data_IF_345317552126
#
_entry.id   IF_345317552126
#
_cell.length_a   1.000
_cell.length_b   1.000
_cell.length_c   1.000
_cell.angle_alpha   90.00
_cell.angle_beta   90.00
_cell.angle_gamma   90.00
#
_symmetry.space_group_name_H-M   'P 1'
#
loop_
_entity.id
_entity.type
_entity.pdbx_description
1 polymer ?
#
# COMPACT_ATOMS: atom_id res chain seq x y z
N UNK A 1 39.76 35.11 -41.25
CA UNK A 1 39.37 34.15 -39.62
C UNK A 1 38.10 33.08 -40.42
N UNK A 2 38.41 32.16 -41.37
CA UNK A 2 37.34 31.47 -41.53
C UNK A 2 35.49 31.27 -40.63
N UNK A 3 34.48 31.93 -41.53
CA UNK A 3 33.01 32.08 -40.63
C UNK A 3 33.20 30.88 -40.30
N UNK A 4 32.55 30.38 -39.35
CA UNK A 4 31.90 29.50 -38.25
C UNK A 4 30.37 29.73 -38.96
N UNK A 5 29.93 28.74 -39.42
CA UNK A 5 28.64 27.83 -40.12
C UNK A 5 27.28 28.07 -39.15
N UNK A 6 26.48 29.26 -39.22
CA UNK A 6 25.35 29.56 -38.40
C UNK A 6 24.80 28.05 -38.24
N UNK A 7 23.58 28.26 -37.18
CA UNK A 7 23.06 27.06 -37.31
C UNK A 7 21.62 27.69 -37.91
N UNK A 8 21.11 26.90 -38.92
CA UNK A 8 19.93 27.55 -39.67
C UNK A 8 18.49 27.10 -38.73
N UNK A 9 17.59 28.08 -39.40
CA UNK A 9 16.54 28.12 -38.87
C UNK A 9 15.53 26.41 -39.16
N UNK A 10 15.75 25.98 -39.80
CA UNK A 10 15.59 24.81 -40.64
C UNK A 10 15.90 23.03 -39.57
N UNK A 11 17.07 23.13 -39.75
CA UNK A 11 17.78 22.16 -38.95
C UNK A 11 17.35 22.06 -37.37
N UNK A 12 16.82 23.36 -36.47
CA UNK A 12 16.37 23.37 -35.13
C UNK A 12 15.22 22.82 -35.51
N UNK A 13 14.60 22.95 -36.51
CA UNK A 13 12.96 22.53 -36.49
C UNK A 13 12.67 21.33 -37.14
N UNK A 14 13.78 20.85 -37.74
CA UNK A 14 13.52 19.00 -38.16
C UNK A 14 13.90 18.59 -36.90
N UNK A 15 15.14 18.62 -36.65
CA UNK A 15 15.33 18.11 -35.28
C UNK A 15 14.30 18.06 -33.66
N UNK A 16 13.81 19.60 -33.41
CA UNK A 16 12.39 19.23 -32.59
C UNK A 16 11.21 18.44 -33.31
N UNK A 17 10.89 18.17 -34.46
CA UNK A 17 9.86 17.58 -34.95
C UNK A 17 10.10 16.06 -34.77
N UNK A 18 11.41 15.59 -34.54
CA UNK A 18 12.03 14.11 -34.52
C UNK A 18 11.88 14.05 -33.11
N UNK A 19 12.75 15.08 -32.05
CA UNK A 19 12.57 14.97 -30.95
C UNK A 19 11.38 14.55 -30.21
N UNK A 20 10.12 15.32 -30.35
CA UNK A 20 8.89 15.43 -30.04
C UNK A 20 7.96 14.15 -30.64
N UNK A 21 8.32 13.67 -31.96
CA UNK A 21 7.73 12.03 -32.12
C UNK A 21 8.34 11.12 -31.16
N UNK A 22 10.03 11.18 -30.85
CA UNK A 22 10.10 9.94 -30.04
C UNK A 22 9.82 10.04 -28.45
N UNK A 23 10.03 11.01 -28.51
CA UNK A 23 9.05 11.35 -26.50
C UNK A 23 7.45 10.82 -27.06
N UNK A 24 6.99 11.20 -27.67
CA UNK A 24 5.42 10.84 -27.71
C UNK A 24 5.48 9.21 -27.75
N UNK A 25 6.27 8.67 -28.34
CA UNK A 25 6.41 7.22 -27.98
C UNK A 25 6.87 6.60 -26.77
N UNK A 26 8.32 7.05 -26.28
CA UNK A 26 8.41 6.89 -25.40
C UNK A 26 8.31 6.97 -23.81
N UNK A 27 7.51 8.60 -23.90
CA UNK A 27 6.21 8.76 -22.48
C UNK A 27 5.62 7.96 -21.80
N UNK A 28 4.30 7.19 -22.73
CA UNK A 28 3.66 6.38 -22.09
C UNK A 28 4.17 5.56 -21.45
N UNK A 29 5.11 4.72 -22.08
CA UNK A 29 5.64 3.80 -21.81
C UNK A 29 6.56 3.64 -20.50
N UNK A 30 7.13 4.74 -20.74
CA UNK A 30 7.83 5.52 -19.31
C UNK A 30 6.67 5.40 -18.29
N UNK A 31 5.91 6.05 -18.60
CA UNK A 31 4.91 6.71 -16.86
C UNK A 31 4.36 5.05 -16.65
N UNK A 32 3.90 3.97 -17.60
CA UNK A 32 3.52 3.05 -16.72
C UNK A 32 4.46 2.45 -16.32
N UNK A 33 6.01 2.25 -17.03
CA UNK A 33 7.23 1.99 -16.25
C UNK A 33 7.42 2.29 -14.93
N UNK A 34 7.08 3.43 -14.60
CA UNK A 34 7.41 3.80 -13.33
C UNK A 34 6.49 3.71 -12.18
N UNK A 35 4.91 3.08 -13.04
CA UNK A 35 3.93 2.64 -11.83
C UNK A 35 4.20 1.44 -11.36
N UNK A 36 4.64 0.23 -12.31
CA UNK A 36 5.03 -0.93 -11.96
C UNK A 36 5.96 -0.91 -10.91
N UNK A 37 7.08 -0.16 -11.03
CA UNK A 37 8.09 0.07 -10.31
C UNK A 37 8.05 0.29 -8.76
N UNK A 38 6.60 1.16 -8.97
CA UNK A 38 5.79 1.81 -7.43
C UNK A 38 5.21 0.91 -7.29
N UNK A 39 4.56 -0.61 -7.78
CA UNK A 39 4.00 -1.62 -7.19
C UNK A 39 4.88 -2.76 -6.57
N UNK A 40 5.88 -2.44 -7.35
CA UNK A 40 6.78 -3.72 -6.98
C UNK A 40 7.66 -3.42 -5.84
N UNK A 41 8.01 -2.00 -5.73
CA UNK A 41 8.17 -1.89 -4.15
C UNK A 41 7.14 -1.40 -2.88
N UNK A 42 6.13 -0.93 -3.18
CA UNK A 42 4.80 -0.99 -2.24
C UNK A 42 4.66 -2.85 -1.59
N UNK A 43 4.71 -3.54 -2.68
CA UNK A 43 4.92 -5.18 -2.40
C UNK A 43 6.14 -5.40 -1.27
N UNK A 44 7.03 -4.56 -1.48
CA UNK A 44 8.11 -4.82 -1.11
C UNK A 44 8.05 -4.26 0.56
N UNK A 45 8.09 -3.13 0.46
CA UNK A 45 7.86 -2.59 1.65
C UNK A 45 6.39 -3.21 2.94
N UNK A 46 5.56 -3.19 2.53
CA UNK A 46 4.37 -4.10 3.11
C UNK A 46 5.13 -5.02 3.25
N UNK A 47 6.02 -6.33 3.20
CA UNK A 47 6.80 -7.18 3.36
C UNK A 47 7.42 -6.94 4.65
N UNK A 48 8.54 -5.68 4.50
CA UNK A 48 8.92 -4.99 5.59
C UNK A 48 8.06 -4.91 7.06
N UNK A 49 7.21 -4.28 6.67
CA UNK A 49 6.02 -3.82 7.44
C UNK A 49 5.66 -5.22 8.60
N UNK A 50 4.74 -5.76 7.52
CA UNK A 50 4.60 -6.97 8.01
C UNK A 50 5.49 -8.30 8.92
N UNK A 51 6.91 -7.96 8.45
CA UNK A 51 7.89 -8.77 9.25
C UNK A 51 8.46 -7.53 10.40
N UNK A 52 8.18 -6.46 10.81
CA UNK A 52 8.31 -5.30 11.77
C UNK A 52 7.18 -5.36 12.61
N UNK A 53 5.44 -6.05 11.85
CA UNK A 53 4.72 -5.91 13.19
C UNK A 53 4.40 -7.43 13.63
N UNK A 54 4.96 -8.61 13.27
CA UNK A 54 5.19 -10.02 13.40
C UNK A 54 6.25 -9.91 14.60
N UNK A 55 7.34 -9.17 14.67
CA UNK A 55 8.37 -8.92 15.48
C UNK A 55 8.07 -8.18 16.86
N UNK A 56 6.92 -6.84 16.94
CA UNK A 56 6.41 -6.59 17.77
C UNK A 56 5.38 -7.15 18.31
N UNK A 57 4.82 -7.61 17.76
CA UNK A 57 3.83 -9.19 18.21
C UNK A 57 4.44 -10.49 18.95
N UNK A 58 5.33 -10.27 18.48
CA UNK A 58 6.03 -11.69 19.76
C UNK A 58 6.99 -10.95 20.41
N UNK A 59 7.18 -9.69 20.77
CA UNK A 59 7.89 -9.03 22.15
C UNK A 59 6.64 -8.50 22.93
N UNK A 60 5.71 -8.19 22.32
CA UNK A 60 4.40 -7.75 23.11
C UNK A 60 3.13 -8.46 22.84
N UNK A 61 2.95 -9.39 22.63
CA UNK A 61 1.80 -9.83 22.58
C UNK A 61 0.33 -9.42 21.52
N UNK A 62 0.41 -8.13 21.17
CA UNK A 62 -0.45 -7.52 20.69
C UNK A 62 0.28 -7.13 19.36
N UNK A 63 -0.39 -6.07 18.60
CA UNK A 63 0.23 -5.53 17.45
C UNK A 63 -0.25 -4.10 18.05
N UNK A 64 0.91 -3.13 17.12
CA UNK A 64 0.15 -1.65 17.64
C UNK A 64 -0.66 -1.05 17.28
N UNK A 65 -1.02 -0.08 18.39
CA UNK A 65 -2.41 0.79 17.98
C UNK A 65 -1.77 2.18 18.12
N UNK A 66 -3.04 2.79 17.46
CA UNK A 66 -2.20 4.12 17.86
C UNK A 66 -3.08 5.16 19.21
N UNK A 67 -2.44 5.26 20.19
CA UNK A 67 -3.49 5.80 21.00
C UNK A 67 -3.52 7.26 20.79
N UNK A 68 -4.89 7.57 20.85
CA UNK A 68 -4.61 9.10 20.79
C UNK A 68 -4.59 9.91 22.34
N UNK A 69 -4.05 11.39 22.50
CA UNK A 69 -4.34 11.65 24.18
C UNK A 69 -5.66 11.42 24.71
N UNK A 70 -6.62 11.45 24.19
CA UNK A 70 -8.11 11.28 24.64
C UNK A 70 -8.24 9.54 25.08
N UNK A 71 -7.12 8.82 24.76
CA UNK A 71 -7.77 7.76 25.38
C UNK A 71 -8.16 6.52 23.94
N UNK A 72 -8.64 7.26 22.91
CA UNK A 72 -8.39 6.60 21.61
C UNK A 72 -8.01 5.36 20.88
N UNK A 73 -8.05 4.26 20.26
CA UNK A 73 -7.16 3.87 20.13
C UNK A 73 -7.84 3.23 18.45
N UNK A 74 -7.06 3.91 17.49
CA UNK A 74 -7.18 3.54 16.17
C UNK A 74 -6.71 2.98 15.34
N UNK A 75 -6.45 2.14 14.49
CA UNK A 75 -6.24 0.95 13.60
C UNK A 75 -4.87 1.68 13.10
N UNK A 76 -4.06 2.70 13.34
CA UNK A 76 -3.17 3.08 12.41
C UNK A 76 -2.06 3.18 13.19
N UNK A 77 -1.58 2.68 13.90
CA UNK A 77 -0.72 2.43 14.79
C UNK A 77 0.99 2.13 14.17
N UNK A 78 1.46 2.40 12.88
CA UNK A 78 2.52 1.96 12.46
C UNK A 78 3.93 2.36 12.98
N UNK A 79 3.33 4.21 13.82
CA UNK A 79 4.23 4.93 14.01
C UNK A 79 5.17 3.81 15.18
N UNK A 80 4.35 3.45 15.93
CA UNK A 80 4.94 2.44 16.87
C UNK A 80 6.19 1.53 16.28
N UNK A 81 6.12 1.02 15.70
CA UNK A 81 7.12 0.30 14.95
C UNK A 81 8.90 0.87 14.85
N UNK A 82 8.64 2.29 14.92
CA UNK A 82 9.84 3.06 14.81
C UNK A 82 9.71 3.42 16.17
N UNK A 83 9.33 3.55 17.01
CA UNK A 83 9.46 4.48 18.46
C UNK A 83 8.76 4.08 19.62
N UNK A 84 9.02 3.82 20.42
CA UNK A 84 10.63 4.00 21.35
C UNK A 84 11.70 2.57 20.94
N UNK A 85 11.20 1.46 20.82
CA UNK A 85 11.96 0.23 20.26
C UNK A 85 12.01 0.42 18.45
N UNK A 86 13.00 0.48 18.05
CA UNK A 86 12.83 0.40 16.55
C UNK A 86 13.00 -1.39 15.52
N UNK A 87 11.98 -0.95 15.47
CA UNK A 87 11.35 -2.64 14.20
C UNK A 87 11.50 -2.57 12.80
N UNK A 88 11.05 -0.89 12.46
CA UNK A 88 11.91 -0.80 11.02
C UNK A 88 12.10 1.04 10.59
N UNK A 89 13.06 1.09 9.63
CA UNK A 89 12.87 2.26 9.29
C UNK A 89 11.57 3.44 9.03
N UNK A 90 11.37 4.25 9.67
CA UNK A 90 10.49 5.36 9.50
C UNK A 90 10.37 6.09 8.18
N UNK A 91 11.57 6.29 7.33
CA UNK A 91 11.70 6.27 5.81
C UNK A 91 10.89 5.65 5.08
N UNK A 92 10.46 4.26 5.74
CA UNK A 92 9.89 3.63 4.51
C UNK A 92 8.52 3.32 5.21
N UNK A 93 7.86 4.51 5.72
CA UNK A 93 6.60 4.36 5.83
C UNK A 93 5.88 4.90 5.31
N UNK A 94 6.10 5.86 4.33
CA UNK A 94 5.61 7.01 3.41
C UNK A 94 5.03 6.21 2.53
N UNK A 95 3.37 5.99 1.96
CA UNK A 95 3.04 5.28 1.29
C UNK A 95 3.37 5.38 -0.39
N UNK A 96 3.63 4.93 -1.47
CA UNK A 96 4.17 5.53 -3.04
C UNK A 96 2.91 5.61 -3.68
N UNK A 97 1.66 5.55 -3.10
CA UNK A 97 0.00 5.67 -3.48
C UNK A 97 -0.61 6.14 -2.16
N UNK A 98 -0.60 7.37 -2.16
CA UNK A 98 -1.13 8.46 -1.19
C UNK A 98 -2.67 8.97 -1.69
N UNK A 99 -3.12 9.02 -0.74
CA UNK A 99 -4.45 9.66 -1.19
C UNK A 99 -4.81 10.88 -0.39
N UNK A 100 -4.05 12.15 -0.73
CA UNK A 100 -3.98 13.10 -0.27
C UNK A 100 -4.80 14.06 0.22
N UNK A 101 -5.54 14.75 0.95
CA UNK A 101 -4.67 15.25 2.33
C UNK A 101 -4.51 14.38 3.20
N UNK A 102 -5.27 12.93 3.66
CA UNK A 102 -5.21 12.42 4.85
C UNK A 102 -4.41 11.12 5.29
N UNK A 103 -4.40 10.79 4.16
CA UNK A 103 -3.50 8.86 4.30
C UNK A 103 -2.56 9.11 3.62
N UNK A 104 -1.43 9.41 3.68
CA UNK A 104 0.59 9.49 3.59
C UNK A 104 0.40 8.53 3.93
N UNK A 105 0.41 7.37 5.13
CA UNK A 105 1.08 6.07 4.89
C UNK A 105 0.02 5.05 4.33
N UNK A 106 0.58 3.87 4.65
CA UNK A 106 0.16 2.76 4.52
C UNK A 106 -0.91 2.04 5.33
N UNK A 107 -2.07 1.84 5.14
CA UNK A 107 -3.37 1.70 5.99
C UNK A 107 -3.17 0.30 6.55
N UNK A 108 -3.23 0.72 7.91
CA UNK A 108 -3.15 -0.78 8.28
C UNK A 108 -4.36 -1.21 9.23
N UNK A 109 -4.79 -2.22 10.01
CA UNK A 109 -5.93 -2.88 10.71
C UNK A 109 -5.60 -3.62 11.72
N UNK A 110 -5.84 -3.34 13.02
CA UNK A 110 -5.46 -4.60 13.59
C UNK A 110 -6.65 -5.36 13.77
N UNK A 111 -6.43 -6.92 13.85
CA UNK A 111 -7.74 -7.68 13.94
C UNK A 111 -8.04 -8.46 14.62
N UNK A 112 -8.99 -9.08 15.40
CA UNK A 112 -9.08 -9.67 16.69
C UNK A 112 -9.94 -11.44 16.21
N UNK A 113 -9.17 -11.89 16.90
CA UNK A 113 -9.80 -13.81 17.18
C UNK A 113 -11.15 -13.91 16.56
N UNK A 114 -12.12 -13.31 16.54
CA UNK A 114 -13.64 -12.67 16.38
C UNK A 114 -14.07 -12.33 14.89
N UNK A 115 -12.83 -11.37 14.67
CA UNK A 115 -12.89 -10.77 12.97
C UNK A 115 -13.27 -9.56 13.12
N UNK A 116 -13.25 -8.91 14.32
CA UNK A 116 -13.94 -7.64 14.25
C UNK A 116 -12.76 -6.65 14.30
N UNK A 117 -12.64 -5.56 13.74
CA UNK A 117 -11.18 -4.53 13.73
C UNK A 117 -11.25 -3.91 15.13
N UNK A 118 -10.02 -3.89 15.60
CA UNK A 118 -9.70 -3.62 16.80
C UNK A 118 -9.86 -2.11 17.02
N UNK A 119 -10.51 -1.82 17.84
CA UNK A 119 -10.98 0.17 18.02
C UNK A 119 -11.60 0.39 19.47
N UNK A 120 -12.06 1.47 19.09
CA UNK A 120 -12.30 1.77 20.95
C UNK A 120 -13.29 1.46 21.57
N UNK A 121 -13.85 0.91 20.51
CA UNK A 121 -15.29 -0.08 21.63
C UNK A 121 -15.05 -1.36 21.98
N UNK A 122 -13.79 -2.15 21.32
CA UNK A 122 -13.27 -3.53 21.45
C UNK A 122 -12.93 -3.63 22.90
N UNK A 123 -13.47 -4.79 23.81
CA UNK A 123 -13.48 -5.20 25.37
C UNK A 123 -11.75 -5.64 25.37
N UNK A 124 -10.73 -5.11 24.52
CA UNK A 124 -9.71 -5.32 25.24
C UNK A 124 -8.90 -4.88 24.01
N UNK A 125 -7.80 -4.13 24.08
CA UNK A 125 -6.85 -3.81 23.17
C UNK A 125 -6.00 -5.08 22.67
N UNK A 126 -5.85 -6.01 23.58
CA UNK A 126 -4.48 -6.99 22.98
C UNK A 126 -5.14 -8.19 22.68
N UNK A 127 -6.34 -8.38 21.81
CA UNK A 127 -6.82 -9.14 21.80
C UNK A 127 -6.75 -9.54 19.79
N UNK A 128 -6.12 -8.80 19.30
CA UNK A 128 -5.95 -8.60 17.73
C UNK A 128 -4.72 -9.57 17.77
N UNK A 129 -5.19 -10.50 16.63
CA UNK A 129 -4.43 -11.82 16.34
C UNK A 129 -3.53 -11.68 15.48
N UNK A 130 -4.29 -11.16 14.07
CA UNK A 130 -4.05 -10.89 12.68
C UNK A 130 -4.39 -9.39 12.51
N UNK A 131 -3.79 -9.10 11.01
CA UNK A 131 -3.78 -7.45 10.75
C UNK A 131 -3.80 -7.94 9.06
N UNK A 132 -4.53 -6.84 8.69
CA UNK A 132 -4.50 -5.79 7.52
C UNK A 132 -3.79 -4.71 7.10
N UNK A 133 -2.88 -4.94 5.88
CA UNK A 133 -1.94 -3.74 5.65
C UNK A 133 -2.31 -3.36 4.00
N UNK A 134 -2.78 -2.20 3.80
CA UNK A 134 -3.10 -2.00 2.54
C UNK A 134 -2.70 -0.41 1.87
N UNK A 135 -2.21 -0.45 0.52
CA UNK A 135 -2.40 0.63 -0.08
C UNK A 135 -3.06 0.66 -1.12
N UNK A 136 -3.83 1.98 -1.25
CA UNK A 136 -4.24 2.14 -2.26
C UNK A 136 -4.30 1.92 -3.66
N UNK A 137 -2.73 1.79 -4.24
CA UNK A 137 -2.51 1.17 -5.67
C UNK A 137 -2.36 2.72 -6.33
N UNK A 138 -2.45 1.92 -7.80
CA UNK A 138 -2.35 3.03 -8.82
C UNK A 138 -3.45 3.92 -9.21
N UNK A 139 -4.53 3.81 -9.11
CA UNK A 139 -6.07 4.76 -8.74
C UNK A 139 -6.27 5.96 -7.75
N UNK A 140 -4.96 5.17 -6.55
CA UNK A 140 -4.49 6.28 -5.31
C UNK A 140 -6.24 6.08 -4.72
N UNK A 141 -7.03 5.44 -5.12
CA UNK A 141 -8.27 5.82 -4.29
C UNK A 141 -8.75 4.28 -3.34
N UNK A 142 -9.20 4.60 -2.27
CA UNK A 142 -9.08 3.75 -1.25
C UNK A 142 -10.57 3.12 -1.35
N UNK A 143 -10.26 1.65 -1.51
CA UNK A 143 -11.85 0.94 -1.82
C UNK A 143 -11.72 0.31 -0.39
N UNK A 144 -12.85 0.33 0.79
CA UNK A 144 -13.10 0.35 1.82
C UNK A 144 -13.28 -1.28 1.91
N UNK A 145 -12.46 -2.51 2.29
CA UNK A 145 -12.78 -4.00 2.34
C UNK A 145 -14.35 -4.27 3.60
N UNK A 146 -14.21 -3.17 3.98
CA UNK A 146 -15.66 -3.11 4.77
C UNK A 146 -17.31 -3.59 3.78
N UNK A 147 -17.18 -2.88 2.52
CA UNK A 147 -18.20 -3.25 2.10
C UNK A 147 -18.48 -4.85 1.50
N UNK A 148 -17.24 -5.25 0.93
CA UNK A 148 -17.26 -6.64 0.73
C UNK A 148 -16.78 -7.66 2.21
N UNK A 149 -16.98 -7.01 3.37
CA UNK A 149 -16.90 -8.09 4.47
C UNK A 149 -18.46 -8.45 4.20
N UNK A 150 -19.38 -7.00 3.73
CA UNK A 150 -21.15 -6.89 4.52
C UNK A 150 -21.49 -7.47 3.27
N UNK A 151 -20.97 -7.95 2.23
CA UNK A 151 -21.48 -8.76 1.36
C UNK A 151 -22.06 -7.67 -0.22
N UNK A 152 -21.70 -6.91 0.18
CA UNK A 152 -21.86 -5.29 -0.87
C UNK A 152 -21.06 -5.14 -2.00
N UNK A 153 -20.36 -6.24 -2.25
CA UNK A 153 -19.45 -5.66 -3.11
C UNK A 153 -18.37 -6.76 -3.67
N UNK A 154 -18.28 -6.53 -4.92
CA UNK A 154 -16.99 -7.85 -5.53
C UNK A 154 -15.47 -8.10 -4.83
N UNK A 155 -15.35 -8.67 -4.26
CA UNK A 155 -13.80 -8.98 -3.77
C UNK A 155 -12.92 -8.65 -4.64
N UNK A 156 -12.77 -8.78 -6.03
CA UNK A 156 -12.48 -8.26 -7.49
C UNK A 156 -12.04 -6.94 -7.63
N UNK A 157 -13.02 -6.25 -7.57
CA UNK A 157 -13.30 -4.78 -7.45
C UNK A 157 -11.82 -4.13 -6.20
N UNK A 158 -12.14 -4.59 -5.07
CA UNK A 158 -11.06 -4.10 -4.21
C UNK A 158 -9.62 -4.67 -4.07
N UNK A 159 -9.15 -5.61 -5.25
CA UNK A 159 -7.77 -6.10 -5.13
C UNK A 159 -7.38 -5.60 -5.93
N UNK A 160 -6.02 -5.21 -5.75
CA UNK A 160 -5.17 -4.70 -7.30
C UNK A 160 -4.47 -6.29 -8.12
N UNK A 161 -5.14 -6.29 -9.17
CA UNK A 161 -5.02 -7.15 -10.37
C UNK A 161 -3.72 -6.89 -11.22
N UNK A 162 -2.86 -7.83 -10.89
CA UNK A 162 -1.74 -7.43 -11.54
C UNK A 162 -1.44 -8.16 -12.77
N UNK A 163 -2.39 -8.37 -13.46
CA UNK A 163 -2.82 -8.19 -15.49
C UNK A 163 -2.97 -7.12 -15.55
N UNK A 164 -3.71 -6.41 -15.15
CA UNK A 164 -3.79 -4.48 -15.27
C UNK A 164 -2.85 -3.52 -14.85
N UNK A 165 -1.66 -4.14 -14.11
CA UNK A 165 -0.51 -3.15 -14.08
C UNK A 165 -0.83 -1.63 -13.70
N UNK A 166 -1.17 -0.87 -14.59
CA UNK A 166 -0.86 0.79 -14.70
C UNK A 166 -2.87 1.03 -14.22
N UNK A 167 -3.47 -0.02 -14.68
CA UNK A 167 -5.13 0.07 -14.53
C UNK A 167 -5.89 0.24 -13.34
N UNK A 168 -5.43 -0.77 -12.80
CA UNK A 168 -5.70 -1.44 -11.52
C UNK A 168 -6.87 -0.29 -10.74
N UNK A 169 -8.51 -0.76 -10.68
CA UNK A 169 -8.39 -0.03 -9.71
C UNK A 169 -8.97 -0.54 -8.06
N UNK A 170 -7.95 -1.25 -7.74
CA UNK A 170 -7.65 -2.07 -6.78
C UNK A 170 -6.30 -2.25 -5.75
N UNK A 171 -7.09 -1.93 -4.28
CA UNK A 171 -5.62 -1.78 -3.66
C UNK A 171 -4.49 -2.86 -3.66
N UNK A 172 -3.38 -2.84 -3.07
CA UNK A 172 -2.68 -3.53 -2.63
C UNK A 172 -2.39 -3.78 -1.20
N UNK A 173 -3.47 -5.35 -1.24
CA UNK A 173 -3.21 -6.30 0.07
C UNK A 173 -2.40 -6.79 0.99
N UNK A 174 -2.33 -7.09 1.96
CA UNK A 174 -1.16 -7.98 2.60
C UNK A 174 -1.66 -8.04 4.08
N UNK A 175 -1.74 -9.29 4.44
CA UNK A 175 -2.07 -9.67 5.94
C UNK A 175 -1.04 -10.52 6.29
N UNK A 176 -0.83 -10.71 7.74
CA UNK A 176 0.03 -11.43 8.41
C UNK A 176 -0.28 -11.41 9.64
N UNK A 177 0.18 -12.50 10.87
CA UNK A 177 -0.61 -13.20 12.01
C UNK A 177 -1.06 -14.42 12.03
N UNK A 178 -2.03 -14.68 13.12
CA UNK A 178 -2.70 -15.60 13.42
C UNK A 178 -3.94 -15.72 12.63
N UNK A 179 -4.99 -15.88 11.71
CA UNK A 179 -6.15 -15.49 11.62
C UNK A 179 -7.04 -16.97 12.10
N UNK A 180 -7.48 -16.88 13.09
CA UNK A 180 -8.49 -18.07 13.61
C UNK A 180 -10.20 -17.99 13.29
N UNK A 181 -11.07 -18.88 12.79
CA UNK A 181 -12.40 -18.72 13.05
C UNK A 181 -12.89 -18.05 11.44
N UNK A 182 -14.22 -17.37 11.84
CA UNK A 182 -14.57 -16.84 10.65
C UNK A 182 -13.98 -16.05 9.61
N UNK A 183 -13.00 -15.36 10.50
CA UNK A 183 -12.21 -14.04 9.64
C UNK A 183 -11.04 -15.26 8.64
N UNK A 184 -10.65 -16.46 9.02
CA UNK A 184 -9.89 -17.62 8.06
C UNK A 184 -10.78 -18.27 6.82
N UNK A 185 -12.10 -18.03 7.07
CA UNK A 185 -12.80 -18.63 6.29
C UNK A 185 -13.15 -17.59 5.28
N UNK A 186 -13.79 -16.33 4.87
CA UNK A 186 -14.18 -15.35 4.47
C UNK A 186 -13.07 -14.21 3.79
N UNK A 187 -12.08 -14.25 4.42
CA UNK A 187 -11.80 -13.05 4.22
C UNK A 187 -9.56 -13.62 3.87
N UNK A 188 -9.28 -14.04 4.23
CA UNK A 188 -7.69 -14.73 4.83
C UNK A 188 -7.66 -15.16 2.72
N UNK A 189 -8.57 -16.30 2.93
CA UNK A 189 -7.73 -16.99 1.02
C UNK A 189 -8.26 -16.04 -0.55
N UNK A 190 -8.85 -15.42 -0.07
CA UNK A 190 -9.05 -14.34 -0.91
C UNK A 190 -7.89 -13.22 -1.43
N UNK A 191 -7.23 -12.86 -0.39
CA UNK A 191 -5.90 -11.98 -0.25
C UNK A 191 -4.30 -12.44 -0.70
N UNK A 192 -3.84 -11.71 -1.69
CA UNK A 192 -2.46 -12.35 -1.90
C UNK A 192 -1.89 -12.16 -0.79
N UNK A 193 -1.08 -13.98 -0.80
CA UNK A 193 -0.48 -13.87 0.03
C UNK A 193 -0.88 -14.57 1.34
N UNK A 194 -2.07 -15.35 1.00
CA UNK A 194 -2.98 -16.48 1.73
C UNK A 194 -2.48 -17.73 1.70
N UNK A 195 -2.17 -18.36 0.74
CA UNK A 195 -1.71 -19.53 0.46
C UNK A 195 -0.64 -19.92 1.33
N UNK A 196 -0.20 -20.85 2.28
CA UNK A 196 0.49 -21.74 2.24
C UNK A 196 2.01 -22.04 2.38
N UNK A 197 2.80 -20.99 3.18
CA UNK A 197 3.71 -22.01 3.86
C UNK A 197 3.54 -22.89 4.95
#
# INVERSE_FOLDING_TARGET
MPDRPGFTLIELLVTLAILLILIAIALPNFLEAQIRARVVRTRSELKTISTALLRYHQDFHFYPLRTTPNGQTWPSGLNNLTTPIRYMDPARLPDPFPDEPYYILYRYWPIRADGYIQDNNSPSNRDSSWYLLSSNGPDQDFNAFAETLRGQGSFLDVVYAPTNGSRSSGNIWRQGGQAEGRARANVVPCLPGSDRD
#
